data_IF_278864454269
#
_entry.id   IF_278864454269
#
_cell.length_a   1.000
_cell.length_b   1.000
_cell.length_c   1.000
_cell.angle_alpha   90.00
_cell.angle_beta   90.00
_cell.angle_gamma   90.00
#
_symmetry.space_group_name_H-M   'P 1'
#
loop_
_entity.id
_entity.type
_entity.pdbx_description
1 polymer ?
#
# COMPACT_ATOMS: atom_id res chain seq x y z
N UNK A 1 -13.56 14.20 -55.60
CA UNK A 1 -12.91 13.41 -54.47
C UNK A 1 -12.29 14.35 -53.68
N UNK A 2 -11.48 15.39 -53.90
CA UNK A 2 -10.53 16.33 -53.29
C UNK A 2 -11.34 16.48 -51.85
N UNK A 3 -12.40 18.04 -52.76
CA UNK A 3 -13.47 18.50 -52.12
C UNK A 3 -13.83 17.80 -50.62
N UNK A 4 -14.22 16.31 -50.47
CA UNK A 4 -14.93 15.46 -49.80
C UNK A 4 -13.90 15.15 -48.77
N UNK A 5 -12.62 15.00 -49.13
CA UNK A 5 -11.32 15.06 -48.32
C UNK A 5 -10.97 16.08 -47.68
N UNK A 6 -11.21 17.09 -47.99
CA UNK A 6 -10.80 18.58 -47.27
C UNK A 6 -12.23 18.68 -46.14
N UNK A 7 -13.56 18.66 -46.30
CA UNK A 7 -14.54 18.46 -45.83
C UNK A 7 -13.99 17.49 -44.43
N UNK A 8 -13.71 16.42 -44.82
CA UNK A 8 -13.38 15.73 -43.46
C UNK A 8 -12.29 16.01 -42.80
N UNK A 9 -11.37 16.80 -43.34
CA UNK A 9 -10.15 17.17 -42.78
C UNK A 9 -10.64 18.52 -41.35
N UNK A 10 -11.66 19.07 -42.33
CA UNK A 10 -12.56 20.02 -41.27
C UNK A 10 -13.30 20.02 -39.95
N UNK A 11 -13.67 18.56 -40.58
CA UNK A 11 -14.35 17.73 -39.27
C UNK A 11 -14.08 17.38 -38.44
N UNK A 12 -12.61 17.00 -38.32
CA UNK A 12 -11.66 16.06 -37.49
C UNK A 12 -11.04 17.16 -37.15
N UNK A 13 -10.11 18.30 -37.63
CA UNK A 13 -9.78 19.76 -36.75
C UNK A 13 -10.90 19.83 -35.82
N UNK A 14 -12.46 20.48 -36.41
CA UNK A 14 -13.20 20.99 -35.01
C UNK A 14 -13.37 20.20 -33.95
N UNK A 15 -13.92 18.59 -34.19
CA UNK A 15 -13.73 18.05 -33.54
C UNK A 15 -12.58 17.62 -32.57
N UNK A 16 -11.30 17.49 -32.46
CA UNK A 16 -10.78 17.63 -32.02
C UNK A 16 -10.24 19.46 -30.75
N UNK A 17 -10.67 19.79 -31.43
CA UNK A 17 -10.52 21.51 -30.72
C UNK A 17 -11.30 21.46 -29.38
N UNK A 18 -12.53 21.02 -30.24
CA UNK A 18 -13.70 20.68 -28.90
C UNK A 18 -13.38 19.62 -28.05
N UNK A 19 -12.59 18.66 -28.34
CA UNK A 19 -12.38 17.71 -27.33
C UNK A 19 -10.83 18.45 -26.49
N UNK A 20 -10.32 18.95 -26.81
CA UNK A 20 -9.66 19.73 -26.43
C UNK A 20 -9.80 20.90 -25.46
N UNK A 21 -10.70 21.50 -25.68
CA UNK A 21 -11.89 22.33 -25.20
C UNK A 21 -12.46 21.99 -23.76
N UNK A 22 -12.78 20.21 -24.39
CA UNK A 22 -13.79 19.57 -22.91
C UNK A 22 -12.75 19.19 -21.89
N UNK A 23 -11.39 18.76 -22.06
CA UNK A 23 -10.44 18.31 -21.61
C UNK A 23 -10.01 19.54 -20.52
N UNK A 24 -9.83 20.97 -20.85
CA UNK A 24 -9.49 22.34 -20.29
C UNK A 24 -10.51 22.22 -19.57
N UNK A 25 -12.09 22.56 -19.64
CA UNK A 25 -12.85 22.24 -18.76
C UNK A 25 -13.04 21.11 -17.98
N UNK A 26 -12.96 20.03 -17.99
CA UNK A 26 -12.66 19.31 -17.52
C UNK A 26 -11.27 19.30 -16.11
N UNK A 27 -10.00 19.17 -16.68
CA UNK A 27 -9.00 20.04 -16.00
C UNK A 27 -9.21 21.14 -14.95
N UNK A 28 -9.96 22.57 -15.39
CA UNK A 28 -9.97 23.49 -14.86
C UNK A 28 -11.00 23.07 -13.71
N UNK A 29 -12.37 22.35 -14.03
CA UNK A 29 -13.16 21.76 -13.09
C UNK A 29 -12.19 20.72 -12.07
N UNK A 30 -11.33 20.06 -12.45
CA UNK A 30 -10.44 18.99 -11.50
C UNK A 30 -9.72 19.62 -10.74
N UNK A 31 -8.79 21.06 -11.44
CA UNK A 31 -8.33 21.85 -10.78
C UNK A 31 -8.77 22.69 -9.67
N UNK A 32 -10.36 23.24 -9.81
CA UNK A 32 -11.30 24.06 -8.93
C UNK A 32 -11.74 22.75 -8.16
N UNK A 33 -11.76 21.87 -7.91
CA UNK A 33 -12.41 20.93 -6.91
C UNK A 33 -11.45 20.85 -6.35
N UNK A 34 -10.02 20.48 -6.53
CA UNK A 34 -8.96 20.33 -5.74
C UNK A 34 -8.65 21.90 -5.19
N UNK A 35 -9.05 22.83 -5.12
CA UNK A 35 -8.96 24.17 -4.58
C UNK A 35 -10.08 24.62 -3.84
N UNK A 36 -10.89 24.13 -3.54
CA UNK A 36 -11.91 23.50 -2.30
C UNK A 36 -11.18 23.67 -1.11
N UNK A 37 -10.64 25.05 -0.70
CA UNK A 37 -10.17 25.12 0.48
C UNK A 37 -8.45 24.79 1.16
N UNK A 38 -8.32 25.99 0.74
CA UNK A 38 -7.38 26.45 1.65
C UNK A 38 -7.69 27.66 2.04
N UNK A 39 -9.41 27.61 2.80
CA UNK A 39 -9.55 28.92 3.68
C UNK A 39 -8.71 29.43 4.44
N UNK A 40 -7.98 30.62 3.26
CA UNK A 40 -6.92 31.07 4.88
C UNK A 40 -7.63 31.89 5.94
N UNK A 41 -8.01 31.00 7.16
CA UNK A 41 -8.64 31.47 7.61
C UNK A 41 -7.58 31.92 8.65
N UNK A 42 -7.21 33.61 8.83
CA UNK A 42 -6.53 33.84 9.46
C UNK A 42 -7.02 34.06 10.81
N UNK A 43 -8.04 33.07 11.32
CA UNK A 43 -8.60 32.84 13.26
C UNK A 43 -7.26 31.83 13.82
N UNK A 44 -7.05 32.65 14.39
CA UNK A 44 -5.77 31.52 14.97
C UNK A 44 -6.43 30.50 15.76
N UNK A 45 -7.87 30.43 16.34
CA UNK A 45 -8.76 29.13 16.08
C UNK A 45 -8.95 28.13 15.16
N UNK A 46 -8.96 28.66 14.23
CA UNK A 46 -9.48 27.50 13.03
C UNK A 46 -8.14 26.79 12.43
N UNK A 47 -8.87 25.72 12.61
CA UNK A 47 -7.68 24.04 12.33
C UNK A 47 -8.48 23.35 11.00
N UNK A 48 -7.78 23.97 9.91
CA UNK A 48 -7.96 23.11 8.98
C UNK A 48 -8.00 21.88 8.56
N UNK A 49 -8.77 20.77 8.90
CA UNK A 49 -8.27 19.39 9.09
C UNK A 49 -8.30 19.20 7.59
N UNK A 50 -7.40 18.02 7.34
CA UNK A 50 -7.33 17.94 5.44
C UNK A 50 -8.66 17.14 4.91
N UNK A 51 -9.13 17.55 3.88
CA UNK A 51 -9.96 17.34 3.16
C UNK A 51 -10.46 15.91 3.45
N UNK A 52 -11.37 15.26 4.27
CA UNK A 52 -11.66 14.07 4.67
C UNK A 52 -13.09 13.00 3.98
N UNK A 53 -12.55 13.12 2.32
CA UNK A 53 -13.40 12.24 1.67
C UNK A 53 -13.66 11.03 2.02
N UNK A 54 -14.80 10.90 2.35
CA UNK A 54 -15.33 9.24 2.79
C UNK A 54 -15.86 8.68 1.31
N UNK A 55 -15.67 7.46 1.33
CA UNK A 55 -16.42 6.68 0.12
C UNK A 55 -17.25 5.87 0.86
N UNK A 56 -19.06 6.00 0.71
CA UNK A 56 -19.61 5.24 1.52
C UNK A 56 -19.71 3.86 0.31
N UNK A 57 -19.88 2.70 1.35
CA UNK A 57 -19.89 1.28 0.61
C UNK A 57 -21.10 1.25 0.00
N UNK A 58 -21.11 0.46 -1.14
CA UNK A 58 -22.12 0.55 -1.92
C UNK A 58 -22.35 -1.12 -2.51
N UNK A 59 -23.43 -1.52 -2.98
CA UNK A 59 -23.76 -3.25 -3.32
C UNK A 59 -22.54 -3.91 -3.59
N UNK A 60 -22.29 -3.37 -4.92
CA UNK A 60 -21.03 -3.88 -5.83
C UNK A 60 -20.03 -3.73 -4.99
N UNK A 61 -19.22 -3.10 -4.30
CA UNK A 61 -18.09 -3.17 -3.45
C UNK A 61 -18.48 -4.37 -2.54
N UNK A 62 -19.11 -4.30 -1.60
CA UNK A 62 -19.60 -5.09 -0.77
C UNK A 62 -19.12 -6.77 -1.44
N UNK A 63 -20.14 -6.56 -2.53
CA UNK A 63 -19.86 -7.94 -3.00
C UNK A 63 -18.76 -8.29 -3.24
N UNK A 64 -17.99 -7.87 -3.91
CA UNK A 64 -16.72 -7.61 -4.40
C UNK A 64 -16.09 -8.03 -3.25
N UNK A 65 -15.75 -6.92 -2.31
CA UNK A 65 -15.05 -7.56 -1.20
C UNK A 65 -16.05 -7.61 0.46
N UNK A 66 -16.58 -9.00 0.60
CA UNK A 66 -17.36 -9.49 1.68
C UNK A 66 -16.50 -9.08 3.23
N UNK A 67 -15.44 -9.00 3.35
CA UNK A 67 -14.92 -8.95 4.50
C UNK A 67 -14.68 -7.44 5.02
N UNK A 68 -15.32 -6.62 4.22
CA UNK A 68 -14.89 -5.10 4.15
C UNK A 68 -16.05 -4.55 5.35
N UNK A 69 -16.91 -5.02 5.85
CA UNK A 69 -17.86 -5.31 6.37
C UNK A 69 -17.75 -5.72 8.05
N UNK A 70 -16.52 -6.74 7.91
CA UNK A 70 -16.30 -7.27 8.85
C UNK A 70 -15.25 -6.51 10.06
N UNK A 71 -15.27 -6.94 11.74
CA UNK A 71 -14.44 -5.93 12.31
C UNK A 71 -12.91 -6.73 12.05
N UNK A 72 -12.32 -5.92 11.40
CA UNK A 72 -10.64 -6.27 10.70
C UNK A 72 -9.98 -6.54 12.38
N UNK A 73 -10.07 -5.97 13.93
CA UNK A 73 -9.52 -6.06 14.57
C UNK A 73 -10.06 -7.37 15.21
N UNK A 74 -10.94 -7.90 15.42
CA UNK A 74 -11.14 -9.44 15.83
C UNK A 74 -12.30 -10.18 14.93
N UNK A 75 -11.23 -10.16 13.49
CA UNK A 75 -11.52 -11.46 12.88
C UNK A 75 -10.17 -12.57 12.35
N UNK A 76 -9.80 -13.13 14.13
CA UNK A 76 -8.47 -14.29 13.39
C UNK A 76 -8.82 -15.43 12.56
N UNK A 77 -7.65 -15.40 11.69
CA UNK A 77 -7.82 -16.89 10.74
C UNK A 77 -7.73 -17.98 11.80
N UNK A 78 -7.88 -18.81 11.52
CA UNK A 78 -7.48 -20.42 11.65
C UNK A 78 -6.20 -20.67 11.64
N UNK A 79 -5.52 -21.48 12.14
CA UNK A 79 -4.35 -21.66 12.03
C UNK A 79 -4.01 -22.50 10.68
N UNK A 80 -4.61 -23.51 10.11
CA UNK A 80 -4.96 -24.00 8.95
C UNK A 80 -5.37 -23.54 7.92
N UNK A 81 -5.96 -22.44 7.89
CA UNK A 81 -6.23 -21.66 6.33
C UNK A 81 -5.29 -20.87 6.50
N UNK A 82 -4.64 -19.96 7.80
CA UNK A 82 -3.48 -19.58 7.38
C UNK A 82 -2.02 -20.22 6.64
N UNK A 83 -2.13 -21.09 7.38
CA UNK A 83 -1.13 -22.16 6.97
C UNK A 83 -1.22 -22.31 5.43
N UNK A 84 -2.43 -22.86 5.19
CA UNK A 84 -2.38 -23.31 3.45
C UNK A 84 -2.39 -21.73 2.52
N UNK A 85 -3.18 -20.75 3.27
CA UNK A 85 -2.72 -19.51 2.21
C UNK A 85 -1.07 -19.30 1.96
N UNK A 86 -0.61 -19.58 2.90
CA UNK A 86 0.72 -19.10 3.41
C UNK A 86 1.64 -19.82 2.70
N UNK A 87 1.82 -20.96 3.33
CA UNK A 87 2.41 -22.54 3.20
C UNK A 87 2.12 -22.96 1.37
N UNK A 88 0.79 -23.03 0.56
CA UNK A 88 0.44 -23.24 -0.20
C UNK A 88 1.06 -22.43 -1.69
N UNK A 89 1.51 -21.27 -0.74
CA UNK A 89 2.69 -20.67 -2.27
C UNK A 89 3.55 -20.80 -2.03
N UNK A 90 4.68 -21.01 -2.98
CA UNK A 90 6.10 -20.99 -3.06
C UNK A 90 6.84 -20.14 -2.41
N UNK A 91 7.83 -20.42 -1.65
CA UNK A 91 9.28 -19.26 -1.31
C UNK A 91 9.43 -18.70 -2.40
N UNK A 92 10.00 -17.51 -2.33
CA UNK A 92 10.93 -16.90 -3.15
C UNK A 92 11.95 -16.69 -3.14
N UNK A 93 13.01 -17.59 -3.59
CA UNK A 93 14.47 -17.69 -3.04
C UNK A 93 15.20 -16.19 -2.93
N UNK A 94 14.92 -15.53 -3.62
CA UNK A 94 15.57 -13.66 -3.44
C UNK A 94 14.94 -13.41 -1.91
N UNK A 95 13.96 -13.51 -1.71
CA UNK A 95 13.34 -13.08 -0.44
C UNK A 95 14.04 -13.73 1.39
N UNK A 96 14.02 -12.86 1.82
CA UNK A 96 14.56 -13.23 3.19
C UNK A 96 13.38 -13.30 4.31
N UNK A 97 12.90 -14.22 4.28
CA UNK A 97 11.61 -14.15 5.12
C UNK A 97 11.87 -14.38 7.22
N UNK A 98 13.02 -14.44 7.04
CA UNK A 98 13.01 -14.60 8.42
C UNK A 98 13.68 -13.19 9.36
N UNK A 99 13.25 -12.84 10.44
CA UNK A 99 13.58 -11.17 10.44
C UNK A 99 14.93 -11.48 11.58
N UNK A 100 15.84 -10.09 11.37
CA UNK A 100 16.90 -9.72 11.94
C UNK A 100 17.14 -10.66 13.82
N UNK A 101 17.66 -11.27 14.25
CA UNK A 101 17.84 -11.31 15.74
C UNK A 101 18.76 -10.24 16.17
N UNK A 102 18.13 -10.04 17.16
CA UNK A 102 18.99 -8.51 17.76
C UNK A 102 19.79 -9.01 19.46
N UNK A 103 19.27 -9.64 20.10
CA UNK A 103 20.49 -10.37 21.01
C UNK A 103 20.32 -11.38 21.92
N UNK A 104 21.31 -11.98 21.99
CA UNK A 104 20.88 -13.28 22.78
C UNK A 104 21.25 -13.69 24.17
N UNK A 105 21.14 -12.22 24.79
CA UNK A 105 22.17 -11.89 25.98
C UNK A 105 21.09 -11.34 26.98
N UNK A 106 19.92 -11.10 26.05
CA UNK A 106 18.56 -9.86 26.64
C UNK A 106 18.32 -11.03 27.94
N UNK A 107 18.04 -9.95 29.30
CA UNK A 107 16.95 -9.83 30.20
C UNK A 107 15.91 -11.10 29.81
N UNK A 108 15.38 -12.36 30.38
CA UNK A 108 13.95 -13.07 30.23
C UNK A 108 13.12 -12.25 29.36
N UNK A 109 12.47 -11.13 30.21
CA UNK A 109 11.60 -10.24 30.29
C UNK A 109 11.45 -9.86 28.98
N UNK A 110 12.40 -9.07 28.58
CA UNK A 110 13.13 -8.72 27.27
C UNK A 110 12.55 -9.71 26.07
N UNK A 111 13.22 -11.11 26.49
CA UNK A 111 12.97 -12.24 25.25
C UNK A 111 11.20 -12.68 24.97
N UNK A 112 10.61 -12.20 25.97
CA UNK A 112 9.50 -12.36 25.72
C UNK A 112 8.29 -11.49 24.93
N UNK A 113 9.31 -10.28 25.08
CA UNK A 113 8.36 -9.19 24.35
C UNK A 113 8.81 -9.04 23.16
N UNK A 114 10.15 -9.28 22.88
CA UNK A 114 11.27 -9.39 21.66
C UNK A 114 10.27 -10.74 20.72
N UNK A 115 10.11 -11.97 21.07
CA UNK A 115 9.55 -13.06 20.18
C UNK A 115 8.23 -12.67 20.20
N UNK A 116 7.80 -12.07 20.37
CA UNK A 116 6.05 -11.52 20.04
C UNK A 116 5.92 -10.74 19.21
N UNK A 117 7.07 -9.53 19.17
CA UNK A 117 7.51 -8.94 17.70
C UNK A 117 8.35 -9.79 16.75
N UNK A 118 8.80 -10.34 16.81
CA UNK A 118 9.23 -11.27 15.87
C UNK A 118 8.46 -12.37 15.07
N UNK A 119 7.71 -12.46 15.87
CA UNK A 119 6.78 -13.63 15.40
C UNK A 119 5.74 -12.80 14.34
N UNK A 120 5.14 -11.51 14.60
CA UNK A 120 4.23 -10.71 13.87
C UNK A 120 5.32 -10.16 12.63
N UNK A 121 6.30 -9.57 12.73
CA UNK A 121 7.62 -9.18 11.26
C UNK A 121 7.76 -10.64 11.24
N UNK A 122 7.76 -11.45 11.17
CA UNK A 122 8.02 -13.01 9.93
C UNK A 122 6.76 -12.94 9.93
N UNK A 123 5.63 -12.78 10.11
CA UNK A 123 4.15 -13.12 9.62
C UNK A 123 4.01 -11.89 8.75
N UNK A 124 4.50 -10.70 8.96
CA UNK A 124 4.50 -9.71 7.73
C UNK A 124 5.12 -9.98 6.29
N UNK A 125 6.30 -10.45 6.95
CA UNK A 125 7.64 -10.81 5.47
C UNK A 125 6.38 -12.17 4.93
N UNK A 126 6.15 -13.02 5.47
CA UNK A 126 5.36 -14.32 5.08
C UNK A 126 4.02 -13.63 4.27
N UNK A 127 3.33 -12.52 4.80
CA UNK A 127 2.19 -12.19 3.85
C UNK A 127 2.21 -11.47 2.52
N UNK A 128 3.80 -12.07 1.85
CA UNK A 128 4.45 -10.91 0.77
C UNK A 128 4.36 -12.27 -0.41
N UNK A 129 4.06 -13.56 0.06
CA UNK A 129 4.26 -15.08 -0.14
C UNK A 129 2.98 -14.61 -1.03
N UNK A 130 1.49 -14.51 -0.97
CA UNK A 130 0.59 -14.93 -2.14
C UNK A 130 0.53 -13.92 -2.96
N UNK A 131 1.20 -12.26 -2.71
CA UNK A 131 1.03 -11.26 -3.55
C UNK A 131 2.02 -11.66 -4.75
N UNK A 132 3.72 -12.41 -4.44
CA UNK A 132 4.46 -12.36 -5.25
C UNK A 132 4.01 -13.92 -5.97
N UNK A 133 3.54 -14.87 -5.56
CA UNK A 133 2.96 -15.97 -6.38
C UNK A 133 2.07 -15.41 -7.23
N UNK A 134 1.16 -14.66 -7.12
CA UNK A 134 0.15 -14.03 -7.74
C UNK A 134 0.80 -13.57 -9.04
N UNK A 135 1.28 -12.34 -8.66
CA UNK A 135 2.61 -12.11 -9.79
C UNK A 135 2.96 -12.79 -10.80
N UNK A 136 3.49 -13.88 -10.25
CA UNK A 136 4.26 -14.74 -11.11
C UNK A 136 3.47 -15.75 -11.98
N UNK A 137 1.82 -16.22 -11.50
CA UNK A 137 1.12 -16.98 -12.33
C UNK A 137 0.68 -16.12 -13.03
N UNK A 138 0.33 -14.98 -13.30
CA UNK A 138 0.40 -13.54 -14.22
C UNK A 138 1.39 -13.36 -15.17
N UNK A 139 2.24 -13.49 -14.93
CA UNK A 139 3.03 -13.33 -15.62
C UNK A 139 3.53 -14.73 -16.39
N UNK A 140 3.48 -15.60 -16.22
CA UNK A 140 3.51 -18.00 -16.30
C UNK A 140 2.19 -17.48 -17.72
N UNK A 141 1.23 -17.20 -17.00
CA UNK A 141 -0.08 -17.06 -18.33
C UNK A 141 -0.19 -16.05 -19.57
N UNK A 142 1.26 -15.56 -19.68
CA UNK A 142 1.42 -14.83 -20.88
C UNK A 142 0.74 -13.44 -20.87
N UNK A 143 -0.04 -13.13 -19.94
CA UNK A 143 -0.59 -11.35 -19.84
C UNK A 143 0.67 -10.92 -20.40
N UNK A 144 -0.21 -9.80 -21.54
CA UNK A 144 0.85 -9.01 -21.31
C UNK A 144 0.95 -7.81 -20.09
N UNK A 145 2.02 -7.62 -19.24
CA UNK A 145 1.90 -6.96 -18.43
C UNK A 145 3.07 -5.58 -18.94
N UNK A 146 2.71 -4.75 -18.19
CA UNK A 146 3.59 -3.23 -18.59
C UNK A 146 4.46 -3.10 -17.13
N UNK A 147 5.21 -3.21 -17.32
CA UNK A 147 5.73 -3.21 -15.65
C UNK A 147 6.18 -2.02 -15.50
N UNK A 148 5.68 -0.93 -16.16
CA UNK A 148 5.83 0.61 -15.55
C UNK A 148 4.51 1.21 -15.29
N UNK A 149 3.70 0.52 -15.87
CA UNK A 149 1.89 0.95 -16.02
C UNK A 149 1.00 0.35 -15.42
N UNK A 150 1.25 -1.29 -15.18
CA UNK A 150 0.51 -2.29 -15.06
C UNK A 150 -0.10 -2.31 -13.23
N UNK A 151 -1.47 -1.76 -12.91
CA UNK A 151 -2.01 -1.26 -12.23
C UNK A 151 -1.87 -2.51 -10.73
N UNK A 152 -1.77 -3.25 -11.69
CA UNK A 152 -1.64 -4.62 -10.85
C UNK A 152 -0.12 -4.62 -9.99
N UNK A 153 0.45 -4.35 -10.72
CA UNK A 153 2.20 -4.82 -10.33
C UNK A 153 2.25 -3.50 -9.49
N UNK A 154 1.58 -1.87 -9.56
CA UNK A 154 1.67 -0.85 -8.88
C UNK A 154 1.17 -1.25 -7.58
N UNK A 155 -0.18 -1.85 -7.20
CA UNK A 155 -0.74 -2.10 -6.23
C UNK A 155 -0.59 -3.34 -5.47
N UNK A 156 0.88 -4.43 -6.04
CA UNK A 156 1.58 -5.36 -5.32
C UNK A 156 2.53 -5.23 -4.97
N UNK A 157 3.07 -4.00 -5.55
CA UNK A 157 4.39 -3.27 -5.19
C UNK A 157 4.36 -2.56 -3.50
N UNK A 158 2.83 -1.86 -3.91
CA UNK A 158 2.48 -0.92 -2.93
C UNK A 158 2.26 -1.34 -1.88
N UNK A 159 1.86 -2.65 -1.76
CA UNK A 159 1.84 -3.44 -0.80
C UNK A 159 2.56 -4.10 -0.20
N UNK A 160 3.61 -4.51 -0.97
CA UNK A 160 5.18 -5.22 -0.85
C UNK A 160 6.00 -4.11 0.55
N UNK A 161 5.70 -2.77 -0.25
CA UNK A 161 6.13 -1.52 0.52
C UNK A 161 5.84 -1.34 1.99
N UNK A 162 4.53 -1.66 1.54
CA UNK A 162 3.94 -0.95 3.37
C UNK A 162 4.19 -1.82 3.88
N UNK A 163 4.18 -3.68 3.75
CA UNK A 163 4.55 -4.68 4.86
C UNK A 163 5.68 -4.45 5.18
N UNK A 164 6.60 -4.00 4.58
CA UNK A 164 7.82 -4.12 4.63
C UNK A 164 8.55 -2.60 5.66
N UNK A 165 7.82 -1.70 5.25
CA UNK A 165 8.11 -0.27 6.30
C UNK A 165 7.01 -1.18 7.32
N UNK A 166 6.22 -1.84 7.85
CA UNK A 166 5.74 -1.96 8.70
C UNK A 166 6.56 -3.16 9.73
N UNK A 167 6.97 -4.08 8.93
CA UNK A 167 7.91 -4.84 9.07
C UNK A 167 9.77 -4.11 10.01
N UNK A 168 9.38 -2.79 9.39
CA UNK A 168 11.24 -2.01 9.69
C UNK A 168 10.91 -1.08 11.11
N UNK A 169 9.48 -0.66 11.15
CA UNK A 169 8.89 -0.25 12.50
C UNK A 169 8.84 -1.17 13.49
N UNK A 170 8.48 -2.53 13.38
CA UNK A 170 8.42 -3.44 14.38
C UNK A 170 10.02 -3.48 14.46
N UNK A 171 10.67 -3.55 13.64
CA UNK A 171 12.57 -3.51 14.06
C UNK A 171 12.78 -2.80 14.68
N UNK A 172 12.86 -1.50 14.82
CA UNK A 172 12.87 -0.46 15.43
C UNK A 172 12.48 -0.40 17.10
N UNK A 173 11.35 -0.88 17.17
CA UNK A 173 10.33 -1.14 18.48
C UNK A 173 11.23 -1.99 19.04
N UNK A 174 12.07 -3.38 18.42
CA UNK A 174 12.64 -4.17 19.19
C UNK A 174 13.62 -3.75 19.61
N UNK A 175 14.51 -2.64 18.75
CA UNK A 175 15.89 -2.11 19.42
C UNK A 175 15.45 -1.37 20.27
N UNK A 176 14.62 -0.53 20.18
CA UNK A 176 14.58 1.00 21.18
C UNK A 176 13.79 -0.11 22.68
N UNK A 177 13.52 -0.97 22.52
CA UNK A 177 12.62 -2.10 23.97
C UNK A 177 13.72 -2.47 24.53
N UNK A 178 15.10 -3.25 23.32
CA UNK A 178 16.17 -3.80 23.89
C UNK A 178 17.59 -2.70 24.36
N UNK A 179 17.42 -2.03 23.79
CA UNK A 179 18.07 -1.02 24.34
C UNK A 179 17.60 -0.57 26.07
N UNK A 180 16.54 -0.07 25.48
CA UNK A 180 15.65 0.55 27.61
C UNK A 180 15.88 -0.50 28.19
N UNK A 181 15.60 -1.83 28.13
CA UNK A 181 15.70 -3.02 29.05
C UNK A 181 17.20 -3.33 29.10
N UNK A 182 17.77 -3.09 28.56
CA UNK A 182 19.52 -2.91 29.08
C UNK A 182 20.33 -2.03 29.48
N UNK A 183 19.67 -1.11 29.90
CA UNK A 183 19.80 0.25 30.49
C UNK A 183 21.45 0.74 29.69
N UNK A 184 20.92 0.70 28.51
CA UNK A 184 22.53 1.04 27.73
C UNK A 184 22.50 2.62 27.67
N UNK A 185 23.50 3.09 28.03
CA UNK A 185 23.74 4.89 27.75
C UNK A 185 23.64 5.34 26.09
N UNK A 186 22.64 6.53 26.08
CA UNK A 186 22.69 7.13 24.67
C UNK A 186 21.15 6.85 24.58
N UNK A 187 21.03 7.14 22.93
CA UNK A 187 20.12 6.60 22.21
C UNK A 187 20.38 5.63 21.53
N UNK A 188 18.88 4.59 21.64
CA UNK A 188 18.93 3.86 20.74
C UNK A 188 19.22 3.64 19.11
N UNK A 189 20.13 2.96 18.99
CA UNK A 189 20.47 2.99 17.13
C UNK A 189 18.96 3.20 16.33
N UNK A 190 19.21 4.00 15.28
CA UNK A 190 18.08 3.91 14.31
C UNK A 190 18.57 3.31 13.13
N UNK A 191 17.29 2.36 12.54
CA UNK A 191 17.62 1.85 11.35
C UNK A 191 17.86 2.76 10.02
N UNK A 192 17.30 4.10 9.96
CA UNK A 192 17.30 5.30 9.10
C UNK A 192 18.37 5.99 9.91
N UNK A 193 19.57 6.71 9.26
CA UNK A 193 20.32 7.97 10.16
C UNK A 193 19.39 9.35 9.75
#
# INVERSE_FOLDING_TARGET
MEQQYMQIIQDLSEKVNALMAQREHQSTHQEQLMDVQALECDDPHIKTKEPMVELESYPALIEAIPSMEEDFFRSPLEDEVRKDIIYGCPKFIPMNYQPPSLNDAAPPNAKKTDSTLYNIQQSLAQLTRPLDHYIHEQLRQRRQIDPENDEVIVLVETMRTMLADLASTITQSRIDNLHKKMELPGRAPQLIE
#
